data_IF_115264460075
#
_entry.id   IF_115264460075
#
_cell.length_a   1.000
_cell.length_b   1.000
_cell.length_c   1.000
_cell.angle_alpha   90.00
_cell.angle_beta   90.00
_cell.angle_gamma   90.00
#
_symmetry.space_group_name_H-M   'P 1'
#
loop_
_entity.id
_entity.type
_entity.pdbx_description
1 polymer ?
#
# COMPACT_ATOMS: atom_id res chain seq x y z
N UNK A 1 -1.71 -25.15 -29.30
CA UNK A 1 -0.98 -24.02 -28.91
C UNK A 1 -1.36 -22.51 -27.55
N UNK A 2 -2.83 -23.23 -27.12
CA UNK A 2 -3.29 -22.23 -26.51
C UNK A 2 -3.13 -22.83 -24.70
N UNK A 3 -3.03 -24.14 -24.19
CA UNK A 3 -3.08 -24.26 -22.76
C UNK A 3 -2.14 -23.65 -22.27
N UNK A 4 -0.52 -24.10 -23.25
CA UNK A 4 0.18 -23.52 -22.28
C UNK A 4 0.42 -22.16 -22.14
N UNK A 5 0.24 -21.45 -22.90
CA UNK A 5 0.04 -20.14 -22.59
C UNK A 5 -0.97 -19.55 -21.79
N UNK A 6 -2.23 -20.20 -21.59
CA UNK A 6 -3.05 -19.53 -20.63
C UNK A 6 -2.24 -20.24 -18.69
N UNK A 7 -2.02 -21.32 -18.88
CA UNK A 7 -1.02 -21.86 -17.55
C UNK A 7 0.21 -21.09 -17.05
N UNK A 8 0.90 -20.14 -18.50
CA UNK A 8 1.80 -19.30 -18.27
C UNK A 8 1.35 -17.74 -17.41
N UNK A 9 0.16 -17.46 -18.17
CA UNK A 9 -0.83 -16.49 -17.59
C UNK A 9 -1.60 -16.37 -16.23
N UNK A 10 -1.54 -17.72 -15.81
CA UNK A 10 -2.22 -18.07 -14.30
C UNK A 10 -1.02 -18.24 -13.74
N UNK A 11 -0.06 -18.91 -13.76
CA UNK A 11 1.39 -18.53 -12.88
C UNK A 11 1.97 -16.90 -12.74
N UNK A 12 2.00 -16.11 -13.48
CA UNK A 12 2.03 -14.78 -13.85
C UNK A 12 0.94 -14.27 -12.36
N UNK A 13 -0.34 -14.69 -12.38
CA UNK A 13 -1.02 -13.57 -11.90
C UNK A 13 -0.52 -14.58 -10.71
N UNK A 14 -0.52 -15.83 -10.23
CA UNK A 14 0.11 -16.23 -8.81
C UNK A 14 1.11 -15.56 -8.22
N UNK A 15 1.94 -15.71 -9.11
CA UNK A 15 3.43 -14.58 -8.65
C UNK A 15 2.83 -13.48 -8.42
N UNK A 16 2.07 -12.46 -9.02
CA UNK A 16 2.14 -11.16 -8.86
C UNK A 16 0.76 -11.42 -7.23
N UNK A 17 0.22 -12.06 -7.12
CA UNK A 17 -0.66 -12.71 -5.61
C UNK A 17 0.25 -12.19 -4.80
N UNK A 18 1.38 -13.18 -4.79
CA UNK A 18 2.29 -14.09 -3.69
C UNK A 18 3.51 -12.75 -3.27
N UNK A 19 3.57 -11.55 -4.64
CA UNK A 19 4.36 -10.47 -4.01
C UNK A 19 3.44 -9.35 -3.27
N UNK A 20 2.65 -9.50 -3.80
CA UNK A 20 1.22 -8.49 -3.11
C UNK A 20 1.05 -8.92 -1.63
N UNK A 21 0.96 -10.19 -1.47
CA UNK A 21 1.40 -10.49 0.37
C UNK A 21 2.00 -10.11 0.58
N UNK A 22 3.62 -10.30 0.16
CA UNK A 22 4.52 -9.90 1.19
C UNK A 22 4.87 -8.54 1.15
N UNK A 23 4.24 -7.74 -0.31
CA UNK A 23 4.48 -6.28 -0.02
C UNK A 23 3.19 -6.10 1.25
N UNK A 24 2.40 -6.57 1.70
CA UNK A 24 1.25 -6.37 2.75
C UNK A 24 1.68 -6.61 4.23
N UNK A 25 2.51 -7.67 4.06
CA UNK A 25 3.50 -8.00 5.30
C UNK A 25 4.38 -6.48 5.84
N UNK A 26 5.35 -5.98 4.61
CA UNK A 26 5.86 -5.17 5.15
C UNK A 26 5.10 -3.68 5.16
N UNK A 27 3.79 -3.89 4.82
CA UNK A 27 3.10 -2.39 4.80
C UNK A 27 2.77 -2.16 6.16
N UNK A 28 2.52 -3.38 6.82
CA UNK A 28 2.14 -3.64 8.23
C UNK A 28 2.74 -3.54 9.19
N UNK A 29 4.22 -3.89 8.97
CA UNK A 29 5.28 -3.86 9.78
C UNK A 29 5.85 -2.18 9.83
N UNK A 30 5.88 -1.41 8.47
CA UNK A 30 6.17 0.42 8.30
C UNK A 30 5.17 0.76 9.30
N UNK A 31 3.66 0.67 9.18
CA UNK A 31 3.13 0.87 9.97
C UNK A 31 2.80 0.92 11.72
N UNK A 32 3.42 -0.09 12.07
CA UNK A 32 3.76 -0.33 13.69
C UNK A 32 5.23 0.33 13.43
N UNK A 33 5.78 0.64 12.85
CA UNK A 33 7.06 1.18 13.11
C UNK A 33 6.81 3.13 13.20
N UNK A 34 5.78 3.14 12.12
CA UNK A 34 5.59 4.44 12.24
C UNK A 34 4.77 5.08 13.15
N UNK A 35 3.55 3.89 13.79
CA UNK A 35 3.41 4.18 14.95
C UNK A 35 3.76 4.65 16.38
N UNK A 36 4.95 3.56 16.09
CA UNK A 36 5.99 4.27 17.63
C UNK A 36 6.84 4.93 17.38
N UNK A 37 7.07 5.64 15.91
CA UNK A 37 8.11 6.48 15.96
C UNK A 37 7.27 7.70 15.85
N UNK A 38 6.21 7.47 16.11
CA UNK A 38 5.43 9.17 15.85
C UNK A 38 5.16 10.19 17.04
N UNK A 39 5.32 11.11 17.08
CA UNK A 39 5.33 11.91 18.04
C UNK A 39 3.60 12.82 18.53
N UNK A 40 3.03 12.77 17.16
CA UNK A 40 1.73 12.99 16.84
C UNK A 40 0.30 12.68 17.33
N UNK A 41 -0.13 12.45 18.43
CA UNK A 41 -1.10 11.56 18.31
C UNK A 41 -2.07 11.93 17.54
N UNK A 42 -2.58 12.30 16.53
CA UNK A 42 -3.59 12.67 15.90
C UNK A 42 -3.11 12.32 14.30
N UNK A 43 -1.67 12.39 14.25
CA UNK A 43 -1.14 11.67 12.94
C UNK A 43 -1.00 9.45 13.19
N UNK A 44 -0.43 9.13 14.58
CA UNK A 44 -0.49 8.14 15.37
C UNK A 44 -1.77 7.32 14.91
N UNK A 45 -2.84 8.15 15.35
CA UNK A 45 -4.12 7.42 15.35
C UNK A 45 -4.91 6.93 13.47
N UNK A 46 -4.55 8.17 12.91
CA UNK A 46 -4.27 7.74 11.35
C UNK A 46 -3.84 6.75 11.28
N UNK A 47 -2.30 6.70 11.56
CA UNK A 47 -1.84 4.96 11.52
C UNK A 47 -2.19 4.12 12.08
N UNK A 48 -2.85 4.09 13.00
CA UNK A 48 -3.35 2.92 13.84
C UNK A 48 -4.44 2.07 12.98
N UNK A 49 -5.34 3.61 12.12
CA UNK A 49 -6.43 3.05 11.34
C UNK A 49 -6.27 2.21 10.02
N UNK A 50 -5.10 2.28 9.68
CA UNK A 50 -4.13 2.54 8.73
C UNK A 50 -3.74 0.75 8.44
N UNK A 51 -3.44 0.43 9.78
CA UNK A 51 -2.71 -0.39 10.62
C UNK A 51 -3.75 -1.67 10.66
N UNK A 52 -5.34 -1.15 10.56
CA UNK A 52 -6.02 -2.35 11.20
C UNK A 52 -6.64 -2.98 9.51
N UNK A 53 -6.90 -1.46 9.22
CA UNK A 53 -7.37 -2.07 7.56
C UNK A 53 -6.23 -2.62 6.53
N UNK A 54 -4.92 -2.35 7.42
CA UNK A 54 -3.77 -3.36 6.55
C UNK A 54 -4.28 -4.97 6.79
N UNK A 55 -4.37 -5.28 8.05
CA UNK A 55 -4.48 -6.38 8.26
C UNK A 55 -5.34 -7.38 7.96
N UNK A 56 -6.25 -6.60 7.83
CA UNK A 56 -7.81 -7.08 7.37
C UNK A 56 -7.82 -6.94 5.76
N UNK A 57 -7.02 -6.68 5.14
CA UNK A 57 -6.42 -7.03 3.24
C UNK A 57 -5.36 -7.92 3.42
N UNK A 58 -4.48 -8.28 4.38
CA UNK A 58 -3.88 -9.46 4.67
C UNK A 58 -5.11 -10.75 4.56
N UNK A 59 -5.94 -10.55 5.32
CA UNK A 59 -6.39 -11.71 5.46
C UNK A 59 -7.61 -11.83 4.33
N UNK A 60 -7.76 -10.87 3.34
CA UNK A 60 -8.38 -10.84 2.33
C UNK A 60 -7.69 -11.67 0.94
N UNK A 61 -6.23 -10.68 1.12
CA UNK A 61 -4.92 -11.46 0.05
C UNK A 61 -5.20 -12.74 0.01
N UNK A 62 -4.73 -13.45 1.40
CA UNK A 62 -4.47 -14.81 1.79
C UNK A 62 -5.69 -15.26 1.55
N UNK A 63 -6.81 -15.19 1.52
CA UNK A 63 -7.98 -15.87 0.94
C UNK A 63 -7.89 -15.76 -0.38
N UNK A 64 -7.41 -15.05 -1.17
CA UNK A 64 -7.45 -14.79 -2.75
C UNK A 64 -6.26 -16.04 -3.41
N UNK A 65 -5.66 -15.69 -2.72
CA UNK A 65 -4.65 -16.98 -3.07
C UNK A 65 -5.07 -18.06 -2.71
N UNK A 66 -5.82 -18.72 -1.26
CA UNK A 66 -6.47 -19.76 -1.76
C UNK A 66 -7.13 -20.29 -2.37
N UNK A 67 -8.67 -19.49 -2.73
CA UNK A 67 -9.12 -19.34 -3.97
C UNK A 67 -9.09 -19.91 -4.81
N UNK A 68 -7.61 -18.97 -5.07
CA UNK A 68 -7.22 -19.04 -6.56
C UNK A 68 -6.39 -20.35 -7.05
N UNK A 69 -6.44 -20.78 -5.63
CA UNK A 69 -5.24 -22.24 -5.77
C UNK A 69 -4.03 -22.49 -6.52
N UNK A 70 -3.28 -21.27 -7.35
CA UNK A 70 -2.19 -21.48 -7.43
C UNK A 70 -1.01 -21.51 -6.70
N UNK A 71 0.07 -21.97 -6.00
CA UNK A 71 0.93 -21.57 -5.11
C UNK A 71 2.03 -21.09 -6.01
N UNK A 72 2.59 -19.72 -5.79
CA UNK A 72 3.60 -18.88 -6.20
C UNK A 72 4.52 -18.73 -4.80
N UNK A 73 5.46 -18.17 -5.40
CA UNK A 73 6.55 -17.55 -4.12
C UNK A 73 6.81 -16.07 -4.82
N UNK A 74 6.51 -14.98 -3.86
CA UNK A 74 7.46 -13.74 -4.21
C UNK A 74 8.60 -13.54 -5.38
N UNK A 75 8.32 -12.68 -6.46
CA UNK A 75 9.64 -12.53 -7.09
C UNK A 75 10.95 -11.78 -6.28
N UNK A 76 12.08 -12.73 -6.92
CA UNK A 76 12.95 -12.16 -6.12
C UNK A 76 13.63 -10.82 -5.97
N UNK A 77 13.36 -10.41 -7.11
CA UNK A 77 13.23 -8.68 -6.99
C UNK A 77 12.01 -8.19 -5.63
N UNK A 78 11.11 -8.04 -5.96
CA UNK A 78 10.34 -8.03 -5.02
C UNK A 78 10.97 -8.55 -3.45
N UNK A 79 11.41 -9.29 -2.84
CA UNK A 79 12.21 -9.42 -1.76
C UNK A 79 13.37 -8.57 -1.85
N UNK A 80 14.20 -7.96 -2.76
CA UNK A 80 15.34 -7.14 -2.48
C UNK A 80 14.75 -5.85 -2.44
N UNK A 81 13.75 -5.24 -3.07
CA UNK A 81 12.48 -4.31 -2.47
C UNK A 81 12.41 -4.33 -1.37
N UNK A 82 11.90 -5.10 -0.70
CA UNK A 82 11.45 -5.36 0.53
C UNK A 82 12.88 -4.95 2.11
N UNK A 83 13.46 -5.66 1.58
CA UNK A 83 14.55 -5.36 2.52
C UNK A 83 15.16 -4.23 2.47
N UNK A 84 14.92 -3.59 1.12
CA UNK A 84 15.57 -2.07 1.06
C UNK A 84 14.88 -0.91 1.83
N UNK A 85 13.32 -0.71 1.52
CA UNK A 85 12.46 -0.32 2.58
C UNK A 85 12.21 -0.85 3.66
N UNK A 86 13.25 -1.76 3.97
CA UNK A 86 13.18 -2.39 5.61
C UNK A 86 14.41 -1.16 6.20
N UNK A 87 15.47 -1.55 5.04
CA UNK A 87 16.86 -0.42 5.94
C UNK A 87 16.49 0.77 6.19
N UNK A 88 15.46 1.96 5.13
CA UNK A 88 14.83 2.66 5.20
C UNK A 88 14.14 3.50 6.31
N UNK A 89 13.31 2.75 6.19
CA UNK A 89 12.44 2.65 7.72
C UNK A 89 12.96 2.50 8.71
N UNK A 90 13.82 1.88 9.40
CA UNK A 90 14.98 1.71 10.49
C UNK A 90 15.84 2.60 10.58
N UNK A 91 16.60 3.32 9.66
CA UNK A 91 18.00 4.43 9.14
C UNK A 91 17.24 5.62 10.58
N UNK A 92 18.64 5.87 10.99
CA UNK A 92 18.27 7.21 11.67
C UNK A 92 18.55 7.87 10.91
N UNK A 93 18.96 8.00 9.78
CA UNK A 93 19.39 9.19 8.41
C UNK A 93 18.25 9.62 7.89
N UNK A 94 17.22 8.67 7.82
CA UNK A 94 16.06 9.10 7.15
C UNK A 94 14.98 10.30 8.93
N UNK A 95 14.62 11.04 8.33
CA UNK A 95 14.02 12.06 8.90
C UNK A 95 12.49 10.84 8.62
N UNK A 96 11.29 11.75 9.62
CA UNK A 96 9.73 10.67 9.71
C UNK A 96 9.39 11.28 8.94
N UNK A 97 9.39 12.20 8.40
CA UNK A 97 8.60 12.28 6.82
C UNK A 97 9.02 11.38 5.71
N UNK A 98 10.55 10.96 5.58
CA UNK A 98 11.30 10.20 4.70
C UNK A 98 10.54 9.27 4.80
N UNK A 99 10.67 8.66 6.33
CA UNK A 99 9.87 7.36 6.54
C UNK A 99 8.24 7.30 5.78
N UNK A 100 7.43 7.63 6.16
CA UNK A 100 5.90 8.04 5.96
C UNK A 100 5.93 8.35 4.52
N UNK A 101 7.26 8.65 3.53
CA UNK A 101 7.10 9.35 1.94
C UNK A 101 7.46 7.79 1.22
N UNK A 102 8.42 7.06 1.99
CA UNK A 102 8.74 5.61 1.13
C UNK A 102 7.43 4.64 1.53
N UNK A 103 6.89 4.65 2.85
CA UNK A 103 5.32 4.00 2.88
C UNK A 103 4.42 4.53 1.72
N UNK A 104 4.01 5.51 1.96
CA UNK A 104 3.08 5.82 0.80
C UNK A 104 3.38 5.66 -0.68
N UNK A 105 4.64 5.35 -0.82
CA UNK A 105 5.30 4.73 -2.31
C UNK A 105 5.10 3.23 -2.69
N UNK A 106 5.35 2.76 -1.59
CA UNK A 106 4.52 1.42 -1.40
C UNK A 106 3.51 1.65 -1.28
N UNK A 107 2.85 1.98 -0.99
CA UNK A 107 1.03 1.79 -1.19
C UNK A 107 0.43 1.88 -2.14
N UNK A 108 1.03 3.09 -3.00
CA UNK A 108 0.79 3.18 -4.21
C UNK A 108 1.20 2.21 -5.21
N UNK A 109 2.63 1.88 -5.20
CA UNK A 109 2.75 0.68 -5.58
C UNK A 109 1.73 -0.67 -5.82
N UNK A 110 1.52 -0.87 -4.40
CA UNK A 110 0.72 -1.82 -4.48
C UNK A 110 -0.81 -1.69 -4.72
N UNK A 111 -1.50 -0.62 -4.59
CA UNK A 111 -2.25 -0.11 -5.12
C UNK A 111 -2.95 -0.26 -6.80
N UNK A 112 -1.80 -0.22 -7.40
CA UNK A 112 -1.13 -0.32 -8.80
C UNK A 112 -1.22 -1.58 -9.20
N UNK A 113 -0.48 -2.56 -8.60
CA UNK A 113 -0.47 -3.89 -8.46
C UNK A 113 -1.95 -4.64 -8.39
N UNK A 114 -2.82 -4.21 -7.52
CA UNK A 114 -4.25 -5.10 -7.52
C UNK A 114 -4.80 -4.77 -8.82
N UNK A 115 -5.07 -3.40 -9.29
CA UNK A 115 -5.88 -2.89 -10.09
C UNK A 115 -4.40 -3.71 -11.28
N UNK A 116 -3.40 -4.23 -11.80
CA UNK A 116 -3.88 -4.92 -13.03
C UNK A 116 -3.66 -6.11 -12.70
N UNK A 117 -3.28 -7.23 -11.48
CA UNK A 117 -4.39 -8.01 -11.37
C UNK A 117 -5.28 -8.23 -11.98
N UNK A 118 -6.30 -7.45 -11.76
CA UNK A 118 -7.47 -7.38 -11.52
C UNK A 118 -7.91 -7.57 -13.06
N UNK A 119 -7.31 -6.31 -14.02
CA UNK A 119 -7.50 -6.24 -15.12
C UNK A 119 -6.57 -7.73 -15.95
N UNK A 120 -5.92 -8.01 -15.60
CA UNK A 120 -4.89 -9.20 -16.16
C UNK A 120 -6.12 -10.43 -15.94
N UNK A 121 -6.52 -10.49 -14.92
CA UNK A 121 -7.79 -11.68 -14.55
C UNK A 121 -8.96 -11.56 -15.23
N UNK A 122 -9.09 -10.92 -16.14
CA UNK A 122 -10.27 -10.29 -17.00
C UNK A 122 -9.82 -10.52 -18.30
N UNK A 123 -9.03 -10.82 -18.34
CA UNK A 123 -8.19 -11.20 -19.56
C UNK A 123 -8.09 -12.87 -19.90
N UNK A 124 -7.77 -13.13 -18.90
CA UNK A 124 -7.55 -14.64 -18.31
C UNK A 124 -8.42 -15.72 -18.70
N UNK A 125 -9.97 -15.02 -17.82
CA UNK A 125 -10.69 -15.64 -17.65
C UNK A 125 -12.03 -15.79 -16.43
N UNK A 126 -13.01 -15.62 -16.59
CA UNK A 126 -14.34 -15.56 -16.06
C UNK A 126 -14.11 -16.20 -14.51
N UNK A 127 -13.60 -17.31 -14.35
CA UNK A 127 -12.90 -18.28 -13.22
C UNK A 127 -12.11 -17.17 -12.56
N UNK A 128 -11.00 -16.86 -13.04
CA UNK A 128 -9.35 -16.21 -12.72
C UNK A 128 -10.84 -14.63 -11.76
N UNK A 129 -11.45 -14.06 -12.67
CA UNK A 129 -11.71 -12.54 -12.27
C UNK A 129 -12.89 -12.79 -11.03
N UNK A 130 -13.22 -13.68 -10.70
CA UNK A 130 -14.19 -14.20 -10.12
C UNK A 130 -13.59 -14.17 -8.82
N UNK A 131 -12.65 -15.31 -8.71
CA UNK A 131 -11.80 -15.66 -7.68
C UNK A 131 -10.78 -14.28 -7.39
N UNK A 132 -10.43 -13.31 -7.85
CA UNK A 132 -9.74 -12.40 -7.14
C UNK A 132 -10.60 -11.33 -7.03
N UNK A 133 -11.89 -11.25 -7.50
CA UNK A 133 -12.94 -10.42 -7.17
C UNK A 133 -12.82 -9.59 -5.56
N UNK A 134 -12.50 -9.88 -4.49
CA UNK A 134 -12.51 -9.63 -3.25
C UNK A 134 -11.56 -8.34 -3.05
N UNK A 135 -10.08 -8.72 -4.16
CA UNK A 135 -8.84 -7.50 -4.19
C UNK A 135 -9.93 -6.05 -4.17
N UNK A 136 -10.81 -5.84 -4.83
CA UNK A 136 -11.75 -4.54 -5.49
C UNK A 136 -11.13 -3.82 -3.90
N UNK A 137 -11.88 -4.50 -2.54
CA UNK A 137 -11.89 -4.07 -1.42
C UNK A 137 -10.31 -3.77 -1.09
N UNK A 138 -9.58 -4.25 -0.98
CA UNK A 138 -7.59 -4.02 -0.98
C UNK A 138 -7.57 -2.73 -1.88
N UNK A 139 -7.99 -2.77 -2.93
CA UNK A 139 -7.68 -1.58 -3.82
C UNK A 139 -8.18 -0.15 -3.12
N UNK A 140 -9.75 -0.39 -2.70
CA UNK A 140 -10.43 0.58 -2.44
C UNK A 140 -9.27 1.13 -1.47
N UNK A 141 -9.21 0.46 -0.47
CA UNK A 141 -8.86 0.71 0.79
C UNK A 141 -6.81 1.26 1.04
N UNK A 142 -6.67 0.83 0.01
CA UNK A 142 -4.40 1.32 -0.31
C UNK A 142 -4.83 2.49 -0.90
N UNK A 143 -5.90 3.17 -1.99
CA UNK A 143 -6.41 4.49 -2.28
C UNK A 143 -6.50 5.40 -1.16
N UNK A 144 -7.51 4.77 -0.42
CA UNK A 144 -7.65 5.67 0.73
C UNK A 144 -6.54 6.31 1.43
N UNK A 145 -5.70 5.18 1.96
CA UNK A 145 -4.70 5.21 2.86
C UNK A 145 -3.80 6.16 2.19
N UNK A 146 -3.61 6.40 0.92
CA UNK A 146 -2.87 6.51 -0.10
C UNK A 146 -3.09 8.65 0.43
N UNK A 147 -4.58 8.57 0.33
CA UNK A 147 -4.78 10.47 0.54
C UNK A 147 -4.71 10.45 2.03
N UNK A 148 -5.01 10.01 3.22
CA UNK A 148 -4.23 10.23 4.24
C UNK A 148 -2.75 9.89 4.48
N UNK A 149 -1.99 9.43 4.16
CA UNK A 149 -0.79 9.63 3.86
C UNK A 149 0.08 10.97 2.88
N UNK A 150 -0.79 11.48 2.31
CA UNK A 150 -0.17 12.59 1.47
C UNK A 150 -0.37 13.48 2.84
N UNK A 151 -2.08 13.75 3.41
CA UNK A 151 -2.25 15.06 4.25
C UNK A 151 -1.27 14.57 5.56
N UNK A 152 -0.96 14.01 5.68
CA UNK A 152 0.30 13.19 6.99
C UNK A 152 1.83 14.08 6.23
N UNK A 153 1.71 14.06 5.63
CA UNK A 153 3.26 14.60 4.74
C UNK A 153 3.06 15.82 4.39
N UNK A 154 1.65 16.30 4.45
CA UNK A 154 1.46 17.55 4.44
C UNK A 154 1.87 18.71 5.69
N UNK A 155 0.98 17.85 6.88
CA UNK A 155 1.54 18.27 8.52
C UNK A 155 2.95 18.32 8.61
N UNK A 156 3.71 17.01 8.22
CA UNK A 156 4.91 16.94 8.65
C UNK A 156 5.71 17.74 7.96
N UNK A 157 6.00 17.99 6.52
CA UNK A 157 6.28 18.48 5.98
C UNK A 157 6.31 20.22 6.32
N UNK A 158 5.29 20.86 6.38
CA UNK A 158 4.93 22.37 7.25
C UNK A 158 5.85 22.36 8.55
N UNK A 159 5.14 21.10 9.39
CA UNK A 159 6.10 21.63 10.26
C UNK A 159 8.12 21.65 10.42
N UNK A 160 8.37 20.77 9.49
CA UNK A 160 10.39 20.72 8.80
C UNK A 160 10.44 21.73 8.49
N UNK A 161 9.62 22.72 7.53
CA UNK A 161 10.40 23.45 6.71
C UNK A 161 9.93 24.80 7.78
N UNK A 162 8.91 25.04 8.58
CA UNK A 162 8.66 26.56 9.30
C UNK A 162 8.60 26.38 10.57
N UNK A 163 9.09 25.19 11.32
CA UNK A 163 8.58 24.83 12.85
C UNK A 163 7.43 25.27 13.40
N UNK A 164 6.28 25.09 12.61
CA UNK A 164 5.37 25.29 12.75
C UNK A 164 3.97 24.57 12.46
N UNK A 165 3.41 24.15 12.82
CA UNK A 165 1.94 22.91 12.24
C UNK A 165 1.07 24.05 11.45
N UNK A 166 0.81 23.88 10.01
CA UNK A 166 -0.42 24.40 9.33
C UNK A 166 -1.50 24.85 9.75
N UNK A 167 -2.04 25.69 9.75
CA UNK A 167 -3.85 25.89 10.01
C UNK A 167 -4.67 24.82 9.43
N UNK A 168 -5.00 24.00 10.33
CA UNK A 168 -5.91 23.12 9.42
C UNK A 168 -7.32 23.55 10.02
N UNK A 169 -7.93 24.64 10.40
CA UNK A 169 -9.60 25.50 9.85
C UNK A 169 -9.83 25.13 8.69
N UNK A 170 -10.97 25.10 8.69
CA UNK A 170 -11.82 24.66 7.99
C UNK A 170 -12.23 26.01 6.24
N UNK A 171 -11.35 27.54 6.92
CA UNK A 171 -11.51 28.16 6.01
C UNK A 171 -9.83 27.93 5.36
N UNK A 172 -8.85 27.55 5.65
CA UNK A 172 -7.27 27.19 5.45
C UNK A 172 -7.70 26.31 4.15
N UNK A 173 -7.99 24.60 4.95
CA UNK A 173 -8.66 24.39 4.06
C UNK A 173 -9.17 24.23 2.85
N UNK A 174 -10.25 25.76 2.48
CA UNK A 174 -10.90 25.99 1.17
C UNK A 174 -9.99 27.07 0.77
N UNK A 175 -8.80 27.60 1.27
CA UNK A 175 -8.03 28.70 0.67
C UNK A 175 -7.07 27.61 -0.38
N UNK A 176 -6.30 26.27 0.36
CA UNK A 176 -5.55 25.40 -0.06
C UNK A 176 -6.17 24.57 -1.77
N UNK A 177 -7.49 24.07 -1.27
CA UNK A 177 -8.29 23.66 -2.85
C UNK A 177 -8.35 24.82 -3.89
N UNK A 178 -8.12 26.11 -3.34
CA UNK A 178 -8.16 26.87 -4.67
C UNK A 178 -6.81 27.59 -4.97
N UNK A 179 -5.24 27.34 -4.08
CA UNK A 179 -4.29 27.91 -4.41
C UNK A 179 -3.64 26.72 -5.32
N UNK A 180 -4.72 25.48 -5.29
CA UNK A 180 -3.71 24.22 -6.16
C UNK A 180 -4.54 24.51 -7.27
N UNK A 181 -5.75 25.28 -8.24
CA UNK A 181 -6.05 25.71 -9.14
C UNK A 181 -5.68 26.50 -10.25
#
# INVERSE_FOLDING_TARGET
MSEKLEDVKRAAIAAKLADMRAIQHLLIDNDKALIIDCPDRGISNRLEVLLQDDQMNLEIIDTVITQYGIKAEPRFAVVIMIEHARKLMTSSLCSFFEKVAEHELIKHSQAIAGVLIYKAAQIVGTDVAIAIAPLNKVNFDNRNHQEQLKRIMEILSTVEITGQAADQSLWAKVQDAIGLL
#
